data_IF_540993294940
#
_entry.id   IF_540993294940
#
_cell.length_a   1.000
_cell.length_b   1.000
_cell.length_c   1.000
_cell.angle_alpha   90.00
_cell.angle_beta   90.00
_cell.angle_gamma   90.00
#
_symmetry.space_group_name_H-M   'P 1'
#
loop_
_entity.id
_entity.type
_entity.pdbx_description
1 polymer ?
#
# COMPACT_ATOMS: atom_id res chain seq x y z
N UNK A 1 -7.16 8.33 8.56
CA UNK A 1 -5.38 8.13 7.86
C UNK A 1 -5.95 7.96 6.53
N UNK A 2 -6.82 8.36 5.82
CA UNK A 2 -7.17 8.60 4.23
C UNK A 2 -6.31 8.93 3.40
N UNK A 3 -5.49 9.87 3.96
CA UNK A 3 -4.51 10.91 3.18
C UNK A 3 -3.48 9.85 2.71
N UNK A 4 -2.81 8.62 4.18
CA UNK A 4 -2.02 7.95 4.36
C UNK A 4 -2.23 7.31 3.20
N UNK A 5 -3.34 6.38 2.63
CA UNK A 5 -3.48 5.28 1.60
C UNK A 5 -3.92 6.13 1.10
N UNK A 6 -4.25 7.34 0.62
CA UNK A 6 -4.36 7.94 -1.26
C UNK A 6 -3.20 8.13 -1.23
N UNK A 7 -1.80 8.30 -0.53
CA UNK A 7 -0.89 8.70 -0.60
C UNK A 7 -0.38 7.44 -1.25
N UNK A 8 0.15 6.12 -0.82
CA UNK A 8 0.11 5.21 -1.16
C UNK A 8 -0.21 4.43 -2.37
N UNK A 9 -1.35 4.95 -2.73
CA UNK A 9 -2.23 4.83 -3.66
C UNK A 9 -1.79 4.99 -5.25
N UNK A 10 -1.23 6.24 -4.91
CA UNK A 10 -0.77 7.53 -5.78
C UNK A 10 0.70 6.90 -6.10
N UNK A 11 1.35 6.56 -5.29
CA UNK A 11 2.74 5.90 -5.39
C UNK A 11 2.94 4.46 -6.41
N UNK A 12 2.07 3.80 -6.04
CA UNK A 12 2.13 2.47 -6.17
C UNK A 12 1.16 2.72 -7.78
N UNK A 13 -0.02 3.64 -8.17
CA UNK A 13 -0.23 3.82 -9.54
C UNK A 13 0.72 4.38 -10.49
N UNK A 14 1.77 5.40 -9.93
CA UNK A 14 2.98 6.20 -10.72
C UNK A 14 4.30 4.58 -10.90
N UNK A 15 4.38 3.95 -10.11
CA UNK A 15 5.31 2.51 -10.03
C UNK A 15 4.71 1.50 -10.79
N UNK A 16 3.61 1.14 -11.05
CA UNK A 16 3.01 0.46 -11.44
C UNK A 16 1.90 -0.51 -10.86
N UNK A 17 1.09 -0.22 -10.73
CA UNK A 17 -0.24 -0.92 -10.25
C UNK A 17 0.42 -3.02 -9.90
N UNK A 18 0.45 -3.15 -11.54
CA UNK A 18 0.23 -4.29 -11.78
C UNK A 18 1.62 -5.37 -11.22
N UNK A 19 2.64 -4.29 -11.53
CA UNK A 19 3.72 -5.45 -11.17
C UNK A 19 3.66 -5.09 -9.03
N UNK A 20 3.32 -4.02 -8.64
CA UNK A 20 2.67 -4.15 -7.11
C UNK A 20 2.02 -5.27 -6.61
N UNK A 21 1.13 -5.27 -7.16
CA UNK A 21 0.23 -6.36 -6.74
C UNK A 21 0.66 -7.77 -6.88
N UNK A 22 1.07 -8.45 -8.23
CA UNK A 22 1.99 -9.07 -8.26
C UNK A 22 3.19 -9.43 -6.96
N UNK A 23 4.16 -8.69 -6.84
CA UNK A 23 4.67 -8.57 -6.07
C UNK A 23 4.39 -8.73 -4.30
N UNK A 24 3.52 -8.61 -4.31
CA UNK A 24 2.50 -8.41 -2.57
C UNK A 24 1.80 -9.36 -2.81
N UNK A 25 1.59 -10.10 -3.82
CA UNK A 25 0.56 -11.52 -3.62
C UNK A 25 -1.15 -10.86 -3.77
N UNK A 26 -1.30 -9.80 -3.57
CA UNK A 26 -2.15 -9.50 -3.56
C UNK A 26 -2.77 -8.87 -5.08
N UNK A 27 -4.16 -9.86 -5.13
CA UNK A 27 -4.68 -9.31 -6.61
C UNK A 27 -5.30 -7.58 -7.01
N UNK A 28 -4.90 -7.29 -7.97
CA UNK A 28 -4.99 -5.57 -8.53
C UNK A 28 -6.56 -4.75 -7.35
N UNK A 29 -7.49 -5.91 -7.55
CA UNK A 29 -8.81 -5.33 -7.30
C UNK A 29 -8.65 -5.40 -5.84
N UNK A 30 -8.13 -6.24 -5.06
CA UNK A 30 -7.76 -6.49 -3.15
C UNK A 30 -6.98 -4.73 -2.72
N UNK A 31 -5.92 -5.01 -3.76
CA UNK A 31 -5.16 -3.65 -3.94
C UNK A 31 -5.66 -2.17 -4.13
N UNK A 32 -6.54 -2.05 -5.03
CA UNK A 32 -7.90 -0.80 -4.87
C UNK A 32 -8.28 -0.97 -3.77
N UNK A 33 -9.22 -2.05 -3.31
CA UNK A 33 -10.17 -1.54 -2.02
C UNK A 33 -9.06 -1.69 -1.14
N UNK A 34 -7.93 -2.00 -1.08
CA UNK A 34 -7.43 -1.75 0.69
C UNK A 34 -6.59 -0.72 0.38
N UNK A 35 -6.80 0.27 -0.57
CA UNK A 35 -6.25 1.54 -0.71
C UNK A 35 -7.31 2.70 -0.56
N UNK A 36 -8.58 2.44 -0.95
CA UNK A 36 -9.47 3.16 -0.99
C UNK A 36 -9.74 4.17 -0.03
N UNK A 37 -10.33 5.50 -0.39
CA UNK A 37 -10.53 6.08 0.65
C UNK A 37 -11.36 5.45 1.28
N UNK A 38 -11.73 5.37 2.95
CA UNK A 38 -12.43 5.29 4.22
C UNK A 38 -12.16 3.63 4.02
N UNK A 39 -11.51 2.91 3.51
CA UNK A 39 -11.28 1.55 3.55
C UNK A 39 -10.29 1.26 4.91
N UNK A 40 -10.41 0.16 5.75
CA UNK A 40 -9.32 -0.42 6.53
C UNK A 40 -8.56 -1.46 6.47
N UNK A 41 -7.69 -1.46 5.40
CA UNK A 41 -7.24 -2.75 5.65
C UNK A 41 -6.46 -2.94 6.72
N UNK A 42 -6.17 -4.54 7.05
CA UNK A 42 -4.64 -4.83 8.30
C UNK A 42 -3.61 -4.16 7.79
N UNK A 43 -3.08 -3.97 8.98
CA UNK A 43 -1.89 -3.29 8.92
C UNK A 43 -0.67 -4.38 8.06
N UNK A 44 -0.44 -5.45 8.12
CA UNK A 44 -0.06 -6.64 7.07
C UNK A 44 -0.09 -6.28 5.35
N UNK A 45 -1.33 -5.41 5.23
CA UNK A 45 -1.50 -5.05 4.13
C UNK A 45 -0.71 -4.04 3.50
N UNK A 46 -0.45 -2.80 4.32
CA UNK A 46 -0.13 -1.63 3.93
C UNK A 46 1.62 -1.95 3.96
N UNK A 47 1.98 -2.72 4.96
CA UNK A 47 3.63 -3.29 5.09
C UNK A 47 3.80 -4.20 4.02
N UNK A 48 3.11 -5.05 3.32
CA UNK A 48 3.25 -5.47 1.92
C UNK A 48 3.32 -4.32 0.83
N UNK A 49 2.28 -3.75 0.92
CA UNK A 49 2.53 -2.24 -0.22
C UNK A 49 3.85 -1.92 -0.12
N UNK A 50 4.30 -1.03 1.03
CA UNK A 50 5.37 -0.36 0.95
C UNK A 50 6.68 -1.16 1.01
N UNK A 51 6.64 -2.33 1.22
CA UNK A 51 7.62 -2.73 0.99
C UNK A 51 7.72 -3.31 -0.17
N UNK A 52 7.14 -3.74 -1.20
CA UNK A 52 6.97 -3.84 -2.84
C UNK A 52 7.37 -2.18 -2.96
N UNK A 53 7.07 -1.24 -2.65
CA UNK A 53 7.67 0.16 -2.92
C UNK A 53 8.86 0.71 -2.86
N UNK A 54 9.52 -0.52 -2.34
CA UNK A 54 11.13 -0.31 -1.27
C UNK A 54 10.78 0.85 -0.42
N UNK A 55 9.88 0.50 0.60
CA UNK A 55 9.78 2.26 1.87
C UNK A 55 9.90 1.35 2.94
N UNK A 56 10.49 1.62 3.70
CA UNK A 56 10.73 0.67 5.42
C UNK A 56 10.22 1.58 5.73
N UNK A 57 9.26 1.41 7.21
CA UNK A 57 9.15 2.14 8.35
C UNK A 57 9.74 1.45 9.66
N UNK A 58 10.34 2.81 10.04
CA UNK A 58 11.01 2.80 11.19
C UNK A 58 10.40 3.87 12.10
N UNK A 59 10.02 2.75 12.96
CA UNK A 59 9.52 3.18 14.57
C UNK A 59 10.65 3.93 15.57
N UNK A 60 10.44 5.38 15.77
CA UNK A 60 11.42 5.53 16.99
C UNK A 60 10.89 6.23 17.47
N UNK A 61 11.94 6.02 19.12
CA UNK A 61 11.27 6.61 20.66
C UNK A 61 11.52 8.02 20.55
N UNK A 62 10.36 8.91 21.18
CA UNK A 62 10.60 10.36 21.57
C UNK A 62 12.15 10.69 22.10
#
# INVERSE_FOLDING_TARGET
PDVFLTAISQVAKARGIASIAARSGLGRESLYKALAPGAKPRYDTVLKVLQCLGVKVVLKAA
#
